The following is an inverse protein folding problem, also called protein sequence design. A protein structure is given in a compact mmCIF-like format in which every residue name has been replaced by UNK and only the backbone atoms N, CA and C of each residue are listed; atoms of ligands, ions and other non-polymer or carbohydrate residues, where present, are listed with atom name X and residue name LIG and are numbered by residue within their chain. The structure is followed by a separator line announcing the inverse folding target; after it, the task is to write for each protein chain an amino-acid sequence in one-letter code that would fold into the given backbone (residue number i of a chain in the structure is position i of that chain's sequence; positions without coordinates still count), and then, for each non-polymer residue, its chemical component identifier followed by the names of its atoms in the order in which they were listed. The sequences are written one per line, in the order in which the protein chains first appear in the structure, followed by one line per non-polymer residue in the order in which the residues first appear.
data_IF_955250192415
#
_entry.id   IF_955250192415
#
_cell.length_a   1.000
_cell.length_b   1.000
_cell.length_c   1.000
_cell.angle_alpha   90.00
_cell.angle_beta   90.00
_cell.angle_gamma   90.00
#
_symmetry.space_group_name_H-M   'P 1'
#
loop_
_entity.id
_entity.type
_entity.pdbx_description
1 polymer ?
#
# COMPACT_ATOMS: atom_id res chain seq x y z
N UNK A 1 -39.62 -37.64 34.10
CA UNK A 1 -38.17 -38.15 33.47
C UNK A 1 -37.30 -36.76 32.95
N UNK A 2 -36.16 -36.54 33.72
CA UNK A 2 -35.44 -36.04 33.12
C UNK A 2 -34.70 -35.75 31.64
N UNK A 3 -34.63 -34.81 31.40
CA UNK A 3 -33.55 -34.67 30.11
C UNK A 3 -32.49 -34.45 30.39
N UNK A 4 -31.31 -35.31 29.88
CA UNK A 4 -30.35 -35.30 30.07
C UNK A 4 -29.36 -34.72 29.02
N UNK A 5 -28.84 -33.45 28.13
CA UNK A 5 -27.61 -33.38 26.81
C UNK A 5 -27.04 -34.01 27.19
N UNK A 6 -26.33 -34.59 26.03
CA UNK A 6 -24.78 -35.44 25.42
C UNK A 6 -24.33 -33.79 25.79
N UNK A 7 -23.13 -34.17 26.62
CA UNK A 7 -21.83 -33.39 26.62
C UNK A 7 -20.65 -33.46 25.54
N UNK A 8 -20.25 -32.57 24.72
CA UNK A 8 -19.41 -32.79 23.61
C UNK A 8 -18.10 -32.25 25.02
N UNK A 9 -17.23 -33.21 25.12
CA UNK A 9 -15.77 -32.81 25.57
C UNK A 9 -15.00 -32.11 24.69
N UNK A 10 -14.37 -30.94 25.29
CA UNK A 10 -13.28 -30.38 24.44
C UNK A 10 -11.80 -31.47 23.87
N UNK A 11 -12.05 -31.84 23.02
CA UNK A 11 -10.68 -32.33 22.57
C UNK A 11 -9.51 -31.08 22.71
N UNK A 12 -9.05 -30.70 23.43
CA UNK A 12 -7.55 -29.68 23.52
C UNK A 12 -6.49 -30.52 22.44
N UNK A 13 -6.44 -30.33 21.54
CA UNK A 13 -5.04 -30.78 20.68
C UNK A 13 -3.52 -29.55 21.34
N UNK A 14 -3.07 -29.76 22.05
CA UNK A 14 -2.37 -29.00 22.17
C UNK A 14 -0.82 -29.00 20.84
N UNK A 15 -0.61 -28.21 19.83
CA UNK A 15 0.58 -28.12 19.69
C UNK A 15 0.98 -26.90 20.65
N UNK A 16 2.44 -27.99 20.90
CA UNK A 16 3.25 -27.27 21.62
C UNK A 16 4.36 -26.88 20.17
N UNK A 17 4.65 -25.27 20.35
CA UNK A 17 5.42 -24.12 19.88
C UNK A 17 6.63 -25.28 19.12
N UNK A 18 6.86 -25.00 17.53
CA UNK A 18 7.85 -25.36 16.68
C UNK A 18 8.13 -24.24 16.24
N UNK A 19 9.50 -23.36 16.31
CA UNK A 19 10.16 -22.12 15.89
C UNK A 19 8.86 -21.12 14.64
N UNK A 20 8.17 -20.49 15.81
CA UNK A 20 7.77 -19.39 15.34
C UNK A 20 8.90 -18.26 14.60
N UNK A 21 9.49 -18.62 13.62
CA UNK A 21 10.26 -17.57 12.32
C UNK A 21 9.26 -16.50 12.24
N UNK A 22 9.18 -15.69 13.08
CA UNK A 22 8.41 -14.57 12.37
C UNK A 22 8.98 -14.17 10.84
N UNK A 23 7.85 -14.18 10.12
CA UNK A 23 8.47 -13.93 8.68
C UNK A 23 8.19 -12.33 8.51
N UNK A 24 9.29 -12.15 8.59
CA UNK A 24 8.78 -10.29 8.28
C UNK A 24 8.73 -10.01 6.85
N UNK A 25 7.16 -9.44 6.93
CA UNK A 25 6.56 -9.00 5.80
C UNK A 25 7.39 -8.17 4.89
N UNK A 26 8.45 -7.07 5.60
CA UNK A 26 8.90 -6.16 4.84
C UNK A 26 10.81 -6.25 4.29
N UNK A 27 10.67 -5.75 3.12
CA UNK A 27 12.00 -5.49 2.38
C UNK A 27 12.74 -4.83 3.16
N UNK A 28 14.09 -5.78 3.56
CA UNK A 28 15.45 -4.57 4.63
C UNK A 28 16.38 -3.60 3.43
N UNK A 29 15.92 -3.98 2.30
CA UNK A 29 16.92 -3.61 1.14
C UNK A 29 16.52 -1.96 1.05
N UNK A 30 14.29 -2.48 0.63
CA UNK A 30 13.58 -1.42 0.23
C UNK A 30 13.65 -0.42 1.63
N UNK A 31 13.61 -0.67 2.36
CA UNK A 31 14.02 0.33 3.83
C UNK A 31 14.74 0.99 4.11
N UNK A 32 16.09 0.04 3.85
CA UNK A 32 17.51 0.66 3.53
C UNK A 32 17.46 1.94 2.71
N UNK A 33 17.02 1.88 1.50
CA UNK A 33 17.19 2.70 0.21
C UNK A 33 16.34 4.15 0.58
N UNK A 34 15.10 3.49 1.03
CA UNK A 34 13.91 4.83 1.78
C UNK A 34 14.46 5.71 2.72
N UNK A 35 15.19 5.17 3.44
CA UNK A 35 15.95 6.09 4.86
C UNK A 35 16.99 6.64 4.13
N UNK A 36 17.87 6.40 3.09
CA UNK A 36 19.10 7.39 2.82
C UNK A 36 18.66 8.41 1.89
N UNK A 37 17.54 7.97 1.39
CA UNK A 37 16.41 9.42 0.51
C UNK A 37 15.89 10.28 1.61
N UNK A 38 15.89 10.16 2.74
CA UNK A 38 15.58 11.23 3.83
C UNK A 38 14.41 12.31 3.39
N UNK A 39 13.50 11.58 2.55
CA UNK A 39 12.56 12.29 2.46
C UNK A 39 11.89 13.16 3.50
N UNK A 40 12.10 14.48 3.51
CA UNK A 40 11.68 15.59 4.08
C UNK A 40 10.25 16.05 4.02
N UNK A 41 9.27 15.13 5.00
CA UNK A 41 8.05 15.39 5.10
C UNK A 41 7.48 16.61 5.55
N UNK A 42 7.31 17.37 5.02
CA UNK A 42 6.14 18.92 5.56
C UNK A 42 5.50 18.54 6.83
N UNK A 43 6.03 19.56 7.72
CA UNK A 43 5.15 19.38 8.58
C UNK A 43 3.92 20.19 9.04
N UNK A 44 3.46 21.05 7.86
CA UNK A 44 1.91 21.59 8.15
C UNK A 44 0.99 20.07 7.37
N UNK A 45 1.47 19.21 6.60
CA UNK A 45 0.74 18.26 5.84
C UNK A 45 0.72 16.43 7.17
N UNK A 46 1.78 17.20 7.91
CA UNK A 46 1.52 16.07 8.93
C UNK A 46 0.50 15.85 9.96
N UNK A 47 0.24 17.50 10.42
CA UNK A 47 -0.67 18.04 11.00
C UNK A 47 -1.63 17.94 10.65
N UNK A 48 -2.15 17.95 9.33
CA UNK A 48 -3.39 17.56 8.60
C UNK A 48 -4.00 16.49 8.73
N UNK A 49 -3.11 15.65 8.59
CA UNK A 49 -3.20 14.15 8.68
C UNK A 49 -3.73 13.43 9.91
N UNK A 50 -2.95 13.89 11.36
CA UNK A 50 -3.43 13.25 12.22
C UNK A 50 -4.65 13.22 12.34
N UNK A 51 -5.85 13.56 12.39
CA UNK A 51 -7.18 13.18 12.90
C UNK A 51 -7.53 12.19 11.87
N UNK A 52 -6.75 11.70 10.78
CA UNK A 52 -7.53 10.86 10.10
C UNK A 52 -6.97 9.10 10.66
N UNK A 53 -5.67 9.65 11.35
CA UNK A 53 -5.37 8.11 11.72
C UNK A 53 -6.01 7.23 12.67
N UNK A 54 -5.82 5.68 11.96
CA UNK A 54 -7.33 5.29 13.33
C UNK A 54 -5.96 4.08 14.33
N UNK A 55 -5.25 4.61 14.42
CA UNK A 55 -4.65 3.80 15.48
C UNK A 55 -3.99 4.70 16.39
N UNK A 56 -3.72 4.90 17.62
CA UNK A 56 -3.11 4.55 18.30
C UNK A 56 -1.49 5.30 18.68
N UNK A 57 -0.95 3.94 17.24
CA UNK A 57 0.65 3.49 17.64
C UNK A 57 0.68 4.32 16.52
N UNK A 58 -0.18 4.57 15.33
CA UNK A 58 0.32 5.00 13.94
C UNK A 58 0.32 6.51 14.15
N UNK A 59 -0.43 6.89 15.19
CA UNK A 59 -0.52 8.74 15.36
C UNK A 59 0.88 8.68 16.59
N UNK A 60 1.40 8.16 17.41
CA UNK A 60 2.49 7.97 18.13
C UNK A 60 3.92 8.01 16.99
N UNK A 61 3.79 7.57 16.10
CA UNK A 61 4.89 7.01 15.20
C UNK A 61 5.00 8.64 14.11
N UNK A 62 3.82 8.92 14.23
CA UNK A 62 3.58 10.11 13.37
C UNK A 62 4.27 11.48 14.11
N UNK A 63 3.75 11.60 15.77
CA UNK A 63 4.35 12.61 16.50
C UNK A 63 5.62 12.21 16.73
N UNK A 64 5.95 11.28 16.93
CA UNK A 64 7.73 11.43 17.17
C UNK A 64 8.54 11.53 15.82
N UNK A 65 8.24 11.52 14.71
CA UNK A 65 8.40 11.80 13.97
C UNK A 65 8.95 13.71 13.58
N UNK A 66 7.49 14.34 14.02
CA UNK A 66 6.92 15.75 13.63
C UNK A 66 7.91 16.07 15.03
N UNK A 67 7.88 15.86 16.05
CA UNK A 67 8.79 16.72 17.27
C UNK A 67 10.10 16.19 17.01
N UNK A 68 10.84 15.78 16.35
CA UNK A 68 12.42 15.51 15.53
C UNK A 68 12.47 16.42 14.95
N UNK A 69 11.48 16.60 13.65
CA UNK A 69 11.74 17.70 12.66
C UNK A 69 11.62 18.78 13.33
N UNK A 70 10.63 19.25 13.60
CA UNK A 70 10.46 20.78 14.71
C UNK A 70 11.30 20.67 15.72
N UNK A 71 12.12 20.10 16.04
CA UNK A 71 13.89 20.27 16.99
C UNK A 71 14.63 20.61 16.04
N UNK A 72 14.62 20.37 15.12
CA UNK A 72 15.54 20.90 14.00
C UNK A 72 15.30 22.23 13.41
N UNK A 73 14.16 22.36 13.77
CA UNK A 73 13.38 23.78 12.95
C UNK A 73 14.01 24.92 14.15
N UNK A 74 14.75 25.69 14.83
CA UNK A 74 14.75 26.35 15.97
C UNK A 74 14.07 27.56 16.01
N UNK A 75 12.88 27.78 15.24
CA UNK A 75 11.81 29.05 15.75
C UNK A 75 10.54 28.67 15.87
N UNK A 76 9.58 28.89 17.09
CA UNK A 76 8.25 28.47 17.49
C UNK A 76 8.35 27.24 17.52
N UNK A 77 8.92 26.20 18.19
CA UNK A 77 9.14 24.76 18.14
C UNK A 77 7.85 24.43 19.24
N UNK A 78 7.65 24.88 20.55
CA UNK A 78 7.06 24.90 21.82
C UNK A 78 5.26 24.84 21.62
N UNK A 79 5.15 25.90 21.39
CA UNK A 79 3.75 26.20 21.06
C UNK A 79 3.36 25.09 19.77
N UNK A 80 3.48 24.58 18.75
CA UNK A 80 3.67 24.09 17.75
C UNK A 80 3.11 22.21 18.10
N UNK A 81 4.16 22.13 19.16
CA UNK A 81 4.42 20.67 19.76
C UNK A 81 2.95 20.34 20.63
N UNK A 82 2.51 21.50 21.73
CA UNK A 82 1.35 21.95 22.41
C UNK A 82 0.43 21.64 21.39
N UNK A 83 -0.37 22.27 20.57
CA UNK A 83 -1.09 21.88 19.21
C UNK A 83 -1.21 21.06 18.76
N UNK A 84 -0.41 20.05 18.26
CA UNK A 84 0.04 18.61 18.36
C UNK A 84 -0.70 17.74 19.37
N UNK A 85 0.26 17.65 20.59
CA UNK A 85 0.13 16.56 21.33
C UNK A 85 -1.48 16.68 21.83
N UNK A 86 -2.08 18.17 22.15
CA UNK A 86 -2.97 18.23 22.52
C UNK A 86 -3.91 17.84 21.33
N UNK A 87 -4.25 17.73 20.44
CA UNK A 87 -5.01 17.09 19.01
C UNK A 87 -4.84 16.01 19.11
N UNK A 88 -3.85 15.22 19.61
CA UNK A 88 -3.46 13.70 19.66
C UNK A 88 -4.50 13.32 20.92
N UNK A 89 -4.87 14.28 22.18
CA UNK A 89 -5.30 14.07 23.97
C UNK A 89 -6.82 13.92 22.93
N UNK A 90 -7.05 14.52 22.17
CA UNK A 90 -8.45 14.43 21.77
C UNK A 90 -9.17 13.26 20.91
N UNK A 91 -8.57 13.08 20.00
CA UNK A 91 -8.32 11.99 18.98
C UNK A 91 -8.40 10.44 19.95
N UNK A 92 -7.59 10.12 20.93
CA UNK A 92 -7.53 8.92 21.34
C UNK A 92 -7.88 8.81 23.03
N UNK A 93 -8.72 7.66 23.79
CA UNK A 93 -8.44 7.80 24.77
C UNK A 93 -7.17 7.61 25.64
N UNK A 94 -7.08 8.63 26.98
CA UNK A 94 -6.04 8.03 27.47
C UNK A 94 -5.80 6.29 27.99
N UNK A 95 -6.72 5.78 27.86
CA UNK A 95 -6.60 4.32 28.21
C UNK A 95 -5.71 3.28 27.11
N UNK A 96 -5.88 4.19 25.97
CA UNK A 96 -5.15 3.63 24.76
C UNK A 96 -3.43 4.22 24.62
N UNK A 97 -3.22 4.94 25.04
CA UNK A 97 -1.45 5.12 25.34
C UNK A 97 -1.23 5.36 26.94
N UNK A 98 -2.01 5.32 27.73
CA UNK A 98 -1.18 5.08 28.69
C UNK A 98 0.03 4.65 29.40
N UNK A 99 0.98 4.50 29.33
CA UNK A 99 2.38 3.53 29.59
C UNK A 99 2.83 3.59 27.99
N UNK A 100 2.39 4.07 26.96
CA UNK A 100 2.95 3.38 25.81
C UNK A 100 4.40 3.99 25.61
N UNK A 101 5.75 2.86 25.75
CA UNK A 101 6.93 3.46 26.00
C UNK A 101 7.89 4.58 25.40
N UNK A 102 6.95 5.10 24.35
CA UNK A 102 7.67 6.22 23.51
C UNK A 102 7.19 7.60 23.79
N UNK A 103 5.98 7.47 24.88
CA UNK A 103 5.13 8.37 25.41
C UNK A 103 6.27 9.08 26.82
N UNK A 104 6.08 8.31 27.64
CA UNK A 104 6.87 8.05 28.82
C UNK A 104 7.95 9.03 28.93
N UNK A 105 8.90 9.94 28.10
CA UNK A 105 9.39 10.99 28.43
C UNK A 105 8.32 12.25 28.71
N UNK A 106 7.00 12.29 28.20
CA UNK A 106 6.61 13.29 28.15
C UNK A 106 5.67 13.20 29.69
N UNK A 107 5.52 12.40 30.23
CA UNK A 107 5.43 12.19 31.80
C UNK A 107 3.81 12.52 31.64
N UNK A 108 2.77 12.00 31.00
CA UNK A 108 1.67 12.41 30.90
C UNK A 108 0.37 11.30 31.98
N UNK A 109 -0.24 12.14 32.32
CA UNK A 109 -1.17 11.52 33.80
C UNK A 109 -1.84 12.23 33.86
N UNK A 110 -3.33 11.72 33.54
CA UNK A 110 -4.45 12.09 33.53
C UNK A 110 -5.18 11.87 35.27
N UNK A 111 -6.09 13.33 35.66
CA UNK A 111 -7.07 13.37 36.65
C UNK A 111 -8.11 14.19 36.31
N UNK A 112 -9.11 13.01 36.62
CA UNK A 112 -10.37 13.87 35.67
C UNK A 112 -10.49 13.76 34.30
N UNK A 113 -10.63 14.81 33.97
CA UNK A 113 -10.74 15.29 32.51
C UNK A 113 -9.59 15.95 32.05
N UNK A 114 -8.36 16.02 33.18
CA UNK A 114 -7.48 17.19 32.49
C UNK A 114 -5.77 16.31 32.68
N UNK A 115 -5.31 16.01 31.55
CA UNK A 115 -4.30 15.43 31.22
C UNK A 115 -3.09 16.45 31.34
N UNK A 116 -2.12 16.22 32.87
CA UNK A 116 -0.86 16.96 33.39
C UNK A 116 0.35 16.28 32.00
N UNK A 117 1.21 16.95 31.48
CA UNK A 117 2.18 16.83 30.51
C UNK A 117 3.22 17.60 30.26
N UNK A 118 4.65 16.99 30.23
CA UNK A 118 6.23 17.91 29.92
C UNK A 118 6.52 17.86 28.61
N UNK A 119 6.21 18.67 27.58
CA UNK A 119 7.23 18.44 26.73
C UNK A 119 8.43 19.14 26.58
N UNK A 120 9.16 19.30 27.34
CA UNK A 120 10.28 19.52 27.45
C UNK A 120 10.94 19.93 29.64
N UNK A 121 12.03 19.70 29.73
CA UNK A 121 12.06 19.30 31.49
C UNK A 121 11.62 20.64 32.31
N UNK A 122 11.35 21.66 31.47
CA UNK A 122 11.25 23.48 32.45
C UNK A 122 9.61 23.43 31.85
N UNK A 123 8.57 22.63 31.08
CA UNK A 123 7.22 23.25 30.65
C UNK A 123 6.52 22.03 31.28
N UNK A 124 5.85 21.94 31.89
CA UNK A 124 4.58 21.87 32.28
C UNK A 124 3.38 21.86 31.55
N UNK A 125 2.55 21.63 31.32
CA UNK A 125 1.16 21.85 30.50
C UNK A 125 -0.13 21.33 31.56
N UNK A 126 -1.28 21.80 31.39
CA UNK A 126 -2.66 20.98 31.60
C UNK A 126 -3.27 20.91 30.35
N UNK A 127 -3.89 20.08 29.73
CA UNK A 127 -4.95 20.04 29.13
C UNK A 127 -6.66 19.54 29.39
N UNK A 128 -7.01 20.06 29.20
CA UNK A 128 -8.58 19.84 29.70
C UNK A 128 -9.31 19.08 28.38
N UNK A 129 -9.70 17.88 28.67
CA UNK A 129 -9.91 16.91 27.37
C UNK A 129 -11.67 17.60 26.82
N UNK A 130 -11.42 18.39 25.46
CA UNK A 130 -12.44 18.67 24.87
C UNK A 130 -12.97 17.40 23.84
N UNK A 131 -14.06 16.83 24.45
CA UNK A 131 -15.29 16.13 24.08
C UNK A 131 -15.50 15.67 22.33
N UNK A 132 -14.88 16.61 21.15
CA UNK A 132 -15.14 17.03 20.43
C UNK A 132 -13.65 17.12 19.45
N UNK A 133 -13.50 16.08 19.02
CA UNK A 133 -12.87 16.80 17.44
C UNK A 133 -14.08 15.79 16.54
N UNK A 134 -15.03 16.62 16.47
CA UNK A 134 -15.79 16.70 14.68
C UNK A 134 -15.15 16.64 13.91
N UNK A 135 -14.38 15.70 12.96
CA UNK A 135 -14.31 15.43 11.43
C UNK A 135 -15.08 16.57 10.81
N UNK A 136 -14.95 17.26 10.31
CA UNK A 136 -15.88 18.31 9.06
C UNK A 136 -16.61 17.10 8.30
N UNK A 137 -18.03 16.89 8.63
CA UNK A 137 -19.10 16.37 7.82
C UNK A 137 -18.21 15.84 6.29
N UNK A 138 -16.93 15.48 6.16
CA UNK A 138 -16.33 14.56 4.92
C UNK A 138 -17.64 13.85 4.42
N UNK A 139 -17.61 14.10 2.93
CA UNK A 139 -17.82 12.67 2.15
C UNK A 139 -17.17 11.52 2.51
N UNK A 140 -18.17 10.34 2.71
CA UNK A 140 -17.76 9.04 3.64
C UNK A 140 -16.53 8.45 2.52
N UNK A 141 -16.39 8.90 1.22
CA UNK A 141 -15.23 8.15 0.35
C UNK A 141 -14.45 9.00 0.43
N UNK A 142 -14.41 10.11 0.37
CA UNK A 142 -13.06 11.25 1.07
C UNK A 142 -12.51 10.71 2.83
N UNK A 143 -13.55 10.81 3.02
CA UNK A 143 -12.77 10.33 4.42
C UNK A 143 -11.92 9.06 4.51
N UNK A 144 -12.71 8.21 3.86
CA UNK A 144 -11.78 6.39 3.67
C UNK A 144 -10.27 6.53 3.23
N UNK A 145 -10.49 7.67 1.56
CA UNK A 145 -9.36 8.33 1.24
C UNK A 145 -8.09 8.85 2.44
N UNK A 146 -8.59 9.82 2.36
CA UNK A 146 -7.66 10.48 3.97
C UNK A 146 -7.69 9.54 5.43
N UNK A 147 -7.74 8.58 5.58
CA UNK A 147 -7.53 7.60 6.44
C UNK A 147 -6.38 6.59 5.66
N UNK A 148 -6.61 6.26 4.55
CA UNK A 148 -5.48 5.30 4.19
C UNK A 148 -4.32 6.18 3.67
N UNK A 149 -4.57 7.45 3.40
CA UNK A 149 -3.38 8.29 2.83
C UNK A 149 -2.30 8.96 4.27
N UNK A 150 -3.49 8.60 5.67
CA UNK A 150 -2.71 8.99 6.66
C UNK A 150 -2.07 7.87 7.32
N UNK A 151 -2.65 6.72 7.04
CA UNK A 151 -1.62 5.20 7.88
C UNK A 151 -0.69 5.01 6.95
N UNK A 152 -0.45 5.49 5.79
CA UNK A 152 0.49 5.17 4.67
C UNK A 152 1.50 6.15 4.88
N UNK A 153 1.29 7.29 5.42
CA UNK A 153 2.28 8.29 5.85
C UNK A 153 3.32 7.79 7.18
N UNK A 154 2.17 6.88 8.48
CA UNK A 154 2.48 6.79 9.64
C UNK A 154 3.38 5.24 9.71
N UNK A 155 3.65 4.89 8.15
CA UNK A 155 4.16 3.52 7.95
C UNK A 155 5.69 3.99 7.70
N UNK A 156 5.68 5.36 7.08
CA UNK A 156 6.52 5.96 6.70
C UNK A 156 7.58 6.38 7.69
N UNK A 157 6.83 7.35 8.32
CA UNK A 157 7.61 8.02 9.85
C UNK A 157 7.96 6.94 10.63
N UNK A 158 6.84 5.97 10.72
CA UNK A 158 7.39 4.54 11.40
C UNK A 158 9.37 3.84 10.62
N UNK A 159 9.17 3.78 9.44
CA UNK A 159 10.58 3.65 9.14
C UNK A 159 11.51 5.05 8.93
N UNK A 160 11.48 5.65 9.14
CA UNK A 160 12.45 6.73 9.26
C UNK A 160 12.63 6.87 10.92
N UNK A 161 11.82 6.72 12.11
CA UNK A 161 11.69 6.61 12.96
C UNK A 161 12.69 5.26 13.77
N UNK A 162 13.43 4.43 12.37
CA UNK A 162 13.86 3.02 12.60
C UNK A 162 13.28 2.11 13.89
N UNK A 163 11.31 2.09 13.80
CA UNK A 163 10.72 1.30 14.20
C UNK A 163 9.93 0.50 13.12
N UNK A 164 10.80 -0.51 12.94
CA UNK A 164 10.14 -1.47 11.57
C UNK A 164 8.90 -2.39 12.75
N UNK A 165 9.40 -3.05 13.22
CA UNK A 165 7.92 -3.53 13.84
C UNK A 165 6.39 -2.72 13.92
N UNK A 166 6.81 -1.22 14.04
CA UNK A 166 5.50 -0.80 14.15
C UNK A 166 5.17 -0.68 12.38
N UNK A 167 6.07 -0.19 12.00
CA UNK A 167 5.77 0.03 10.71
C UNK A 167 5.13 -1.67 10.02
N UNK A 168 5.77 -2.70 10.38
CA UNK A 168 5.23 -3.77 9.62
C UNK A 168 3.22 -3.79 10.31
N UNK A 169 3.64 -3.29 11.31
CA UNK A 169 1.93 -3.61 12.26
C UNK A 169 1.02 -2.93 11.73
N UNK A 170 1.23 -1.90 11.53
CA UNK A 170 0.52 -0.19 10.49
C UNK A 170 0.59 -1.03 8.80
N UNK A 171 1.41 -1.26 8.23
CA UNK A 171 1.19 -1.63 7.17
C UNK A 171 0.29 -3.14 6.91
N UNK A 172 0.07 -3.84 7.88
CA UNK A 172 -1.07 -5.38 8.17
C UNK A 172 -2.20 -4.48 8.10
N UNK A 173 -2.40 -3.49 9.14
CA UNK A 173 -3.38 -2.83 9.70
C UNK A 173 -4.22 -2.05 8.04
N UNK A 174 -3.10 -1.59 7.51
CA UNK A 174 -3.85 -0.93 5.96
C UNK A 174 -4.21 -2.01 5.02
N UNK A 175 -3.49 -3.16 4.50
CA UNK A 175 -3.89 -3.94 4.04
C UNK A 175 -5.25 -5.23 4.42
N UNK A 176 -5.24 -5.09 5.70
CA UNK A 176 -6.55 -5.88 6.10
C UNK A 176 -7.58 -5.17 5.97
N UNK A 177 -7.54 -3.95 5.91
CA UNK A 177 -9.05 -3.23 5.29
C UNK A 177 -9.28 -2.75 3.93
N UNK A 178 -8.15 -2.63 3.17
CA UNK A 178 -8.20 -1.79 1.86
C UNK A 178 -9.14 -3.01 1.14
N UNK A 179 -9.55 -3.72 0.87
CA UNK A 179 -10.16 -4.31 0.40
C UNK A 179 -11.61 -3.68 0.14
N UNK A 180 -12.43 -3.46 1.28
CA UNK A 180 -13.43 -2.82 1.83
C UNK A 180 -13.77 -1.38 1.09
N UNK A 181 -12.42 -0.73 1.45
CA UNK A 181 -12.45 0.70 1.05
C UNK A 181 -12.37 1.07 0.03
N UNK A 182 -11.70 -0.23 -1.04
CA UNK A 182 -11.53 0.23 -2.76
C UNK A 182 -12.92 -0.13 -3.04
N UNK A 183 -13.57 -1.60 -2.20
CA UNK A 183 -15.12 -2.02 -3.24
C UNK A 183 -15.94 -1.00 -2.84
N UNK A 184 -15.98 -0.39 -1.66
CA UNK A 184 -16.77 0.91 -1.56
C UNK A 184 -16.65 2.47 -2.85
N UNK A 185 -15.39 2.69 -3.18
CA UNK A 185 -14.94 3.50 -3.71
C UNK A 185 -15.83 3.22 -5.08
N UNK A 186 -15.02 1.94 -5.50
CA UNK A 186 -15.92 1.33 -6.93
C UNK A 186 -17.50 1.50 -6.77
N UNK A 187 -17.77 1.03 -5.84
CA UNK A 187 -19.43 0.90 -5.93
C UNK A 187 -20.28 2.50 -5.86
N UNK A 188 -19.01 3.18 -5.70
CA UNK A 188 -19.40 4.58 -5.63
C UNK A 188 -19.22 5.38 -6.69
N UNK A 189 -18.59 4.76 -7.88
CA UNK A 189 -18.02 5.03 -9.10
C UNK A 189 -16.68 6.55 -9.08
N UNK A 190 -16.34 6.68 -7.78
CA UNK A 190 -15.16 7.55 -7.58
C UNK A 190 -14.05 7.28 -7.78
N UNK A 191 -13.78 6.83 -9.40
CA UNK A 191 -12.75 6.60 -10.08
C UNK A 191 -11.76 6.94 -9.61
N UNK A 192 -11.63 8.25 -9.65
CA UNK A 192 -10.56 9.61 -9.57
C UNK A 192 -10.03 9.01 -7.94
N UNK A 193 -10.67 8.55 -6.97
CA UNK A 193 -10.28 8.41 -5.69
C UNK A 193 -9.71 7.08 -5.42
N UNK A 194 -10.40 6.09 -5.77
CA UNK A 194 -10.33 4.92 -6.02
C UNK A 194 -8.72 4.61 -6.88
N UNK A 195 -8.47 5.39 -7.84
CA UNK A 195 -6.64 5.36 -8.57
C UNK A 195 -6.13 5.49 -7.52
N UNK A 196 -6.10 7.12 -6.45
CA UNK A 196 -5.19 7.27 -6.12
C UNK A 196 -5.10 6.48 -4.53
N UNK A 197 -6.04 6.03 -4.37
CA UNK A 197 -5.56 4.49 -3.13
C UNK A 197 -5.58 3.66 -4.03
N UNK A 198 -5.60 3.28 -4.66
CA UNK A 198 -4.87 1.78 -5.93
C UNK A 198 -3.25 2.26 -5.92
N UNK A 199 -3.08 3.27 -6.12
CA UNK A 199 -1.20 3.89 -6.72
C UNK A 199 -0.67 3.95 -5.40
N UNK A 200 -1.37 4.36 -4.00
CA UNK A 200 -1.02 4.33 -3.35
C UNK A 200 -0.57 3.27 -2.28
N UNK A 201 -1.36 1.73 -2.32
CA UNK A 201 -0.92 0.41 -2.07
C UNK A 201 -0.20 0.05 -2.57
N UNK A 202 -0.15 0.28 -4.03
CA UNK A 202 1.12 0.23 -4.98
C UNK A 202 2.22 0.79 -4.79
N UNK A 203 2.52 1.30 -4.31
CA UNK A 203 3.49 2.21 -3.45
C UNK A 203 4.20 1.57 -2.37
N UNK A 204 3.18 1.01 -1.35
CA UNK A 204 3.29 0.21 -0.50
C UNK A 204 3.79 -1.11 -0.67
N UNK A 205 2.96 -1.78 -1.50
CA UNK A 205 3.50 -3.06 -2.25
C UNK A 205 5.26 -2.82 -1.92
N UNK A 206 5.99 -2.10 -2.99
CA UNK A 206 7.65 -1.95 -2.89
C UNK A 206 8.10 -1.92 -1.92
N UNK A 207 7.45 -1.95 -0.68
CA UNK A 207 8.03 -2.00 0.35
C UNK A 207 8.23 -3.71 1.02
N UNK A 208 7.60 -4.71 0.70
CA UNK A 208 7.38 -6.17 0.89
C UNK A 208 8.44 -6.99 0.20
N UNK A 209 8.55 -8.21 1.10
CA UNK A 209 9.46 -9.21 -0.15
C UNK A 209 8.62 -9.49 -1.26
N UNK A 210 9.08 -10.13 -2.03
CA UNK A 210 8.41 -10.78 -3.19
C UNK A 210 7.33 -11.34 -3.30
N UNK A 211 7.35 -12.34 -2.15
CA UNK A 211 6.13 -13.69 -1.87
C UNK A 211 4.80 -12.84 -1.46
N UNK A 212 5.24 -11.67 -0.04
CA UNK A 212 4.00 -10.81 0.21
C UNK A 212 3.74 -9.75 -0.99
N UNK A 213 4.18 -9.00 -1.84
CA UNK A 213 3.67 -8.25 -3.32
C UNK A 213 3.20 -9.43 -3.63
N UNK A 214 3.59 -10.83 -4.30
CA UNK A 214 2.68 -11.53 -5.23
C UNK A 214 0.92 -11.85 -4.34
N UNK A 215 0.60 -12.38 -2.88
CA UNK A 215 0.04 -12.20 -2.10
C UNK A 215 -0.92 -11.23 -2.66
N UNK A 216 -0.65 -10.09 -2.15
CA UNK A 216 -1.85 -8.80 -2.44
C UNK A 216 -1.58 -8.54 -3.42
N UNK A 217 -0.93 -8.61 -4.60
CA UNK A 217 -1.33 -8.26 -6.13
C UNK A 217 -2.74 -9.25 -6.72
N UNK A 218 -2.30 -10.27 -6.32
CA UNK A 218 -3.77 -11.74 -6.33
C UNK A 218 -4.74 -11.06 -5.59
N UNK A 219 -4.99 -10.70 -4.11
CA UNK A 219 -6.26 -10.16 -3.77
C UNK A 219 -6.38 -8.78 -4.04
N UNK A 220 -5.95 -7.77 -4.83
CA UNK A 220 -6.28 -6.48 -5.01
C UNK A 220 -6.83 -6.40 -7.07
N UNK A 221 -6.46 -7.81 -7.61
CA UNK A 221 -6.79 -8.01 -8.99
C UNK A 221 -8.21 -7.37 -9.11
N UNK A 222 -9.26 -7.66 -8.76
CA UNK A 222 -10.72 -7.00 -8.90
C UNK A 222 -10.87 -5.28 -8.37
N UNK A 223 -9.99 -4.92 -8.23
CA UNK A 223 -9.46 -3.67 -8.31
C UNK A 223 -8.21 -2.58 -9.16
N UNK A 224 -7.02 -3.62 -9.10
CA UNK A 224 -5.67 -2.89 -10.09
C UNK A 224 -6.34 -2.82 -11.42
N UNK A 225 -7.45 -4.14 -11.87
CA UNK A 225 -7.25 -4.24 -13.55
C UNK A 225 -7.71 -3.19 -14.12
N UNK A 226 -8.19 -2.40 -13.77
CA UNK A 226 -8.71 -0.68 -14.21
C UNK A 226 -7.72 0.14 -14.33
N UNK A 227 -6.08 0.15 -14.30
CA UNK A 227 -5.27 0.67 -14.28
C UNK A 227 -4.07 0.21 -15.26
N UNK A 228 -4.13 0.31 -16.37
CA UNK A 228 -2.99 -0.16 -17.01
C UNK A 228 -1.43 0.30 -16.74
N UNK A 229 -1.17 1.50 -16.21
CA UNK A 229 0.03 1.71 -15.48
C UNK A 229 0.32 0.96 -14.50
N UNK A 230 -0.97 0.66 -13.88
CA UNK A 230 -0.26 0.09 -12.56
C UNK A 230 -0.30 -1.61 -12.85
N UNK A 231 -0.95 -1.78 -13.55
CA UNK A 231 -0.63 -3.49 -13.61
C UNK A 231 0.94 -3.60 -14.38
N UNK A 232 0.91 -2.60 -15.25
CA UNK A 232 2.22 -2.77 -16.43
C UNK A 232 3.29 -3.03 -15.64
N UNK A 233 3.51 -2.32 -14.34
CA UNK A 233 4.57 -2.44 -13.63
C UNK A 233 4.44 -3.81 -12.58
N UNK A 234 3.26 -4.20 -12.32
CA UNK A 234 2.82 -5.37 -11.15
C UNK A 234 3.35 -6.79 -11.92
N UNK A 235 3.06 -6.38 -13.35
CA UNK A 235 2.96 -7.62 -14.17
C UNK A 235 4.50 -7.95 -14.75
N UNK A 236 5.05 -6.66 -14.56
CA UNK A 236 6.81 -6.67 -15.00
C UNK A 236 7.35 -7.28 -13.67
N UNK A 237 7.04 -6.92 -12.35
CA UNK A 237 7.68 -7.57 -11.03
C UNK A 237 7.64 -9.14 -11.40
N UNK A 238 5.77 -9.68 -11.25
CA UNK A 238 5.24 -11.02 -11.43
C UNK A 238 6.73 -11.88 -12.18
N UNK A 239 6.56 -11.07 -13.80
CA UNK A 239 7.51 -11.90 -14.81
C UNK A 239 8.95 -12.00 -14.43
N UNK A 240 9.52 -10.95 -13.62
CA UNK A 240 10.93 -11.05 -13.42
C UNK A 240 11.31 -11.96 -11.96
N UNK A 241 10.25 -12.23 -11.35
CA UNK A 241 10.16 -12.99 -10.31
C UNK A 241 9.79 -14.44 -10.79
N UNK A 242 9.45 -15.01 -11.81
CA UNK A 242 8.80 -16.26 -12.62
C UNK A 242 7.34 -16.33 -12.18
N UNK A 243 6.59 -15.50 -11.22
CA UNK A 243 5.15 -15.62 -11.44
C UNK A 243 4.32 -15.77 -12.84
N UNK A 244 4.62 -16.12 -13.56
CA UNK A 244 3.76 -16.50 -14.91
C UNK A 244 2.12 -16.20 -15.00
N UNK A 245 1.80 -17.38 -14.33
CA UNK A 245 0.41 -17.65 -14.20
C UNK A 245 -0.20 -16.26 -13.70
N UNK A 246 0.07 -15.97 -12.02
CA UNK A 246 -0.19 -14.92 -11.60
C UNK A 246 -0.22 -13.45 -12.67
N UNK A 247 0.92 -13.43 -13.41
CA UNK A 247 1.23 -12.23 -14.35
C UNK A 247 -0.26 -12.24 -15.65
N UNK A 248 -0.53 -13.78 -16.01
CA UNK A 248 -0.90 -13.86 -17.12
C UNK A 248 -2.22 -13.43 -17.00
N UNK A 249 -2.94 -14.09 -15.51
CA UNK A 249 -4.07 -13.86 -14.88
C UNK A 249 -4.85 -12.48 -15.30
N UNK A 250 -3.47 -11.55 -14.28
CA UNK A 250 -3.57 -9.99 -14.21
C UNK A 250 -3.97 -9.63 -15.43
N UNK A 251 -3.16 -9.83 -16.49
CA UNK A 251 -3.13 -9.06 -17.81
C UNK A 251 -4.51 -9.56 -18.63
N UNK A 252 -4.74 -10.78 -18.43
CA UNK A 252 -6.45 -11.40 -19.21
C UNK A 252 -7.29 -10.48 -18.11
N UNK A 253 -7.54 -10.84 -17.48
CA UNK A 253 -8.20 -9.52 -16.61
C UNK A 253 -8.34 -8.47 -17.41
N UNK A 254 -7.50 -7.41 -17.06
CA UNK A 254 -7.46 -6.26 -17.55
C UNK A 254 -7.30 -6.28 -19.16
N UNK A 255 -6.62 -6.44 -19.69
CA UNK A 255 -7.01 -6.31 -21.37
C UNK A 255 -8.34 -6.99 -21.99
N UNK A 256 -9.28 -7.69 -20.99
CA UNK A 256 -10.56 -8.31 -21.59
C UNK A 256 -11.89 -7.37 -20.78
N UNK A 257 -10.86 -6.30 -20.08
CA UNK A 257 -12.11 -5.38 -18.85
C UNK A 257 -12.16 -4.66 -20.44
N UNK A 258 -14.06 -4.47 -20.39
CA UNK A 258 -14.25 -2.69 -21.18
C UNK A 258 -14.72 -2.06 -20.52
N UNK A 259 -14.53 -1.72 -18.78
CA UNK A 259 -15.28 -0.54 -18.39
C UNK A 259 -14.50 0.54 -18.62
N UNK A 260 -15.64 1.28 -19.00
CA UNK A 260 -15.56 2.79 -19.70
C UNK A 260 -15.07 4.01 -19.04
N UNK A 261 -13.84 3.34 -17.97
CA UNK A 261 -13.44 4.59 -16.86
C UNK A 261 -12.12 4.25 -17.15
N UNK A 262 -11.42 4.72 -18.11
CA UNK A 262 -10.52 5.70 -17.73
C UNK A 262 -9.46 6.52 -19.12
N UNK A 263 -9.37 7.72 -19.21
CA UNK A 263 -8.01 7.65 -20.40
C UNK A 263 -7.09 7.07 -19.76
N UNK A 264 -6.61 6.24 -20.65
CA UNK A 264 -5.71 5.05 -19.86
C UNK A 264 -4.37 5.72 -21.12
N UNK A 265 -3.07 5.67 -20.52
CA UNK A 265 -1.86 5.43 -21.63
C UNK A 265 -1.72 4.49 -22.46
N UNK A 266 -2.07 4.92 -24.31
CA UNK A 266 -1.96 3.60 -24.68
C UNK A 266 -0.61 2.71 -25.46
N UNK A 267 0.33 3.47 -24.83
CA UNK A 267 1.54 2.89 -24.21
C UNK A 267 1.80 1.74 -23.14
N UNK A 268 1.26 1.79 -21.84
CA UNK A 268 0.46 1.26 -21.06
C UNK A 268 -0.08 0.06 -21.31
N UNK A 269 -1.14 0.26 -22.17
CA UNK A 269 -2.05 -0.71 -22.82
C UNK A 269 -1.00 -1.71 -23.49
N UNK A 270 -0.09 -0.93 -24.31
CA UNK A 270 0.51 -1.49 -25.31
C UNK A 270 1.79 -2.32 -24.77
N UNK A 271 2.08 -2.45 -23.36
CA UNK A 271 2.76 -2.63 -22.96
C UNK A 271 2.35 -3.82 -21.97
N UNK A 272 1.24 -4.32 -21.70
CA UNK A 272 0.19 -4.87 -21.10
C UNK A 272 0.48 -6.18 -21.96
N UNK A 273 0.07 -5.65 -23.24
CA UNK A 273 -0.69 -6.24 -24.17
C UNK A 273 0.91 -7.54 -24.55
N UNK A 274 2.24 -6.39 -24.41
CA UNK A 274 3.28 -7.28 -25.36
C UNK A 274 3.58 -8.38 -23.94
N UNK A 275 3.77 -7.75 -22.92
CA UNK A 275 4.11 -8.87 -21.16
C UNK A 275 3.04 -10.39 -21.70
N UNK A 276 1.59 -10.08 -22.01
CA UNK A 276 0.82 -11.11 -22.20
C UNK A 276 1.42 -11.93 -23.21
N UNK A 277 1.86 -11.63 -24.33
CA UNK A 277 2.40 -12.22 -25.60
C UNK A 277 3.44 -13.01 -25.21
N UNK A 278 4.69 -12.01 -24.63
CA UNK A 278 5.86 -13.07 -24.31
C UNK A 278 5.59 -13.87 -23.22
N UNK A 279 4.42 -14.33 -21.89
CA UNK A 279 3.90 -15.20 -21.78
C UNK A 279 3.25 -16.18 -22.16
N UNK A 280 2.83 -16.18 -23.01
CA UNK A 280 2.16 -17.26 -24.06
C UNK A 280 3.18 -18.19 -25.15
N UNK A 281 4.38 -16.98 -25.49
CA UNK A 281 5.77 -17.75 -25.88
C UNK A 281 6.33 -18.48 -25.19
N UNK A 282 6.65 -17.74 -23.89
CA UNK A 282 6.99 -18.76 -22.89
C UNK A 282 6.89 -19.88 -22.41
N UNK A 283 5.16 -19.96 -22.53
CA UNK A 283 4.72 -21.26 -22.53
C UNK A 283 4.31 -22.09 -24.09
N UNK A 284 5.01 -21.98 -25.02
CA UNK A 284 4.86 -22.59 -25.95
C UNK A 284 3.71 -22.63 -26.99
N UNK A 285 2.60 -21.31 -26.55
CA UNK A 285 1.28 -21.38 -26.90
C UNK A 285 1.85 -20.08 -28.28
N UNK A 286 2.28 -20.46 -29.17
CA UNK A 286 3.11 -19.51 -30.33
C UNK A 286 1.47 -18.51 -30.72
N UNK A 287 0.12 -19.45 -31.60
CA UNK A 287 -0.71 -18.48 -31.62
C UNK A 287 -0.81 -17.66 -30.74
N UNK A 288 -1.92 -17.81 -29.47
CA UNK A 288 -1.87 -16.59 -28.69
C UNK A 288 -0.49 -15.66 -28.46
N UNK A 289 0.24 -15.75 -29.12
CA UNK A 289 1.75 -14.85 -28.71
C UNK A 289 1.78 -14.37 -30.21
N UNK A 290 1.61 -15.18 -31.42
CA UNK A 290 1.33 -13.80 -32.11
C UNK A 290 0.60 -13.21 -32.39
N UNK A 291 -0.60 -13.42 -32.19
CA UNK A 291 -2.00 -12.44 -31.81
C UNK A 291 -1.66 -11.57 -30.78
N UNK A 292 -1.21 -11.46 -29.92
CA UNK A 292 -0.92 -10.89 -28.91
C UNK A 292 0.41 -9.63 -29.51
N UNK A 293 1.15 -10.41 -29.86
CA UNK A 293 2.51 -9.40 -30.41
C UNK A 293 1.70 -8.06 -31.59
N UNK A 294 1.06 -8.73 -32.39
CA UNK A 294 0.84 -7.94 -33.86
C UNK A 294 -0.90 -6.80 -33.06
N UNK A 295 -1.14 -7.28 -31.84
CA UNK A 295 -2.17 -6.48 -30.98
C UNK A 295 -1.07 -5.42 -30.70
N UNK A 296 -0.15 -5.46 -29.69
CA UNK A 296 0.53 -4.53 -29.11
C UNK A 296 1.62 -3.46 -30.05
N UNK A 297 1.74 -3.98 -31.30
CA UNK A 297 1.97 -3.17 -32.12
C UNK A 297 1.44 -2.28 -32.69
N UNK A 298 -0.29 -2.39 -32.49
CA UNK A 298 -1.19 -1.38 -33.01
C UNK A 298 -1.25 -0.25 -32.03
N UNK A 299 -0.50 -0.44 -30.66
CA UNK A 299 -0.54 0.89 -29.45
C UNK A 299 1.33 1.13 -30.00
N UNK A 300 1.96 0.14 -30.30
CA UNK A 300 3.76 0.36 -30.16
C UNK A 300 3.94 0.10 -31.51
N UNK A 301 3.89 0.76 -32.47
CA UNK A 301 4.05 0.43 -33.79
C UNK A 301 5.80 0.16 -34.19
N UNK A 302 6.61 1.13 -33.59
CA UNK A 302 8.15 1.08 -33.72
C UNK A 302 8.65 0.58 -32.35
N UNK A 303 7.85 -0.46 -31.80
CA UNK A 303 9.05 -0.89 -30.70
C UNK A 303 9.56 -2.04 -31.17
N UNK A 304 10.74 -1.48 -31.46
CA UNK A 304 11.93 -3.28 -31.94
C UNK A 304 11.68 -4.49 -30.99
N UNK A 305 11.89 -4.62 -29.59
CA UNK A 305 11.37 -5.61 -28.83
C UNK A 305 10.78 -6.85 -29.12
N UNK A 306 9.30 -5.49 -29.69
CA UNK A 306 7.96 -6.40 -30.11
C UNK A 306 8.24 -6.77 -31.04
N UNK A 307 8.83 -6.12 -32.57
CA UNK A 307 8.79 -6.72 -33.57
C UNK A 307 10.14 -7.67 -34.00
N UNK A 308 11.10 -7.71 -32.91
CA UNK A 308 12.13 -9.03 -32.86
C UNK A 308 11.33 -10.14 -32.21
N UNK A 309 10.31 -10.20 -31.37
CA UNK A 309 10.10 -11.11 -30.92
C UNK A 309 8.71 -11.62 -31.40
N UNK A 310 8.04 -10.86 -31.95
CA UNK A 310 7.28 -11.22 -33.25
C UNK A 310 7.75 -12.19 -34.88
N UNK A 311 9.04 -11.60 -34.98
CA UNK A 311 9.82 -11.74 -36.11
C UNK A 311 10.43 -13.91 -35.76
N UNK A 312 10.87 -13.17 -34.03
CA UNK A 312 11.46 -15.15 -33.63
C UNK A 312 10.56 -16.01 -33.08
N UNK A 313 9.32 -15.55 -33.21
CA UNK A 313 8.16 -16.61 -33.37
C UNK A 313 7.53 -17.15 -34.62
N UNK A 314 8.05 -16.19 -36.06
CA UNK A 314 7.35 -16.52 -37.29
C UNK A 314 8.69 -17.43 -37.67
N UNK A 315 10.08 -17.17 -37.14
CA UNK A 315 11.40 -18.36 -37.62
C UNK A 315 10.71 -19.33 -36.40
N UNK A 316 10.67 -19.70 -35.23
CA UNK A 316 9.88 -20.85 -34.81
C UNK A 316 9.03 -22.05 -35.24
N UNK A 317 8.37 -21.03 -36.01
CA UNK A 317 7.24 -21.53 -36.67
C UNK A 317 7.32 -21.79 -38.14
N UNK A 318 8.36 -21.66 -39.03
CA UNK A 318 8.52 -21.94 -40.03
C UNK A 318 8.18 -21.23 -41.27
N UNK A 319 7.84 -19.72 -40.42
CA UNK A 319 7.08 -18.61 -41.55
C UNK A 319 7.59 -17.41 -41.92
N UNK A 320 8.58 -17.98 -43.00
CA UNK A 320 10.19 -17.41 -43.21
C UNK A 320 9.75 -15.98 -44.46
N UNK A 321 8.45 -15.90 -44.73
CA UNK A 321 8.03 -14.96 -45.59
C UNK A 321 7.73 -13.99 -44.98
N UNK A 322 6.88 -13.82 -43.43
CA UNK A 322 6.55 -13.16 -42.55
C UNK A 322 7.29 -12.33 -41.79
N UNK A 323 8.76 -13.29 -41.69
CA UNK A 323 9.71 -12.85 -40.65
C UNK A 323 10.76 -12.31 -41.63
N UNK A 324 10.21 -12.12 -42.86
CA UNK A 324 11.12 -11.35 -43.58
C UNK A 324 10.91 -10.01 -44.08
N UNK A 325 9.65 -9.62 -44.08
CA UNK A 325 8.37 -8.39 -43.87
C UNK A 325 8.88 -7.53 -42.37
N UNK A 326 9.26 -8.29 -41.35
CA UNK A 326 9.30 -7.64 -40.14
C UNK A 326 11.06 -7.15 -40.57
N UNK A 327 11.76 -7.68 -41.11
CA UNK A 327 13.23 -7.14 -41.16
C UNK A 327 13.26 -6.25 -42.15
N UNK A 328 12.35 -5.83 -42.66
CA UNK A 328 12.62 -4.45 -43.84
C UNK A 328 12.38 -3.27 -42.87
N UNK A 329 11.98 -3.67 -41.65
CA UNK A 329 11.94 -2.19 -40.34
C UNK A 329 12.37 -2.25 -39.28
N UNK A 330 13.16 -3.31 -39.24
CA UNK A 330 13.95 -3.52 -37.92
C UNK A 330 15.41 -3.16 -38.76
#
# INVERSE_FOLDING_TARGET
MKNSKPSIVKHSSHIKSSNNIVITMLSKDEINKFRTINPTLKANTIVKNLPYLQNVNAAIETILYLFKYLDEEAERIVEKKIGVIEMFFNNYKYDEFKGHELLKKYNIQQKGNVLFYNLSSNVKNSYTLQNKFTVKSLDPIENIFLKVQAMSEAFYYSILNNHTEAAETILSDIFTRVNISLTLMLNTKNYAKHKECTETLFYLLKFMKTDFQVKFTKELVSHIKYYFDIVNQLSEMLINNNYYDEACKLLEETINNNSTGNNFNKEDKGFCIYRLAHIYEVNGNDKLAEKYYKYALSFLPNNENIMFSLWANYKMTDRHEEAANIKGVL
#
